data_IF_848745063876
#
_entry.id   IF_848745063876
#
_cell.length_a   1.000
_cell.length_b   1.000
_cell.length_c   1.000
_cell.angle_alpha   90.00
_cell.angle_beta   90.00
_cell.angle_gamma   90.00
#
_symmetry.space_group_name_H-M   'P 1'
#
loop_
_entity.id
_entity.type
_entity.pdbx_description
1 polymer ?
#
# COMPACT_ATOMS: atom_id res chain seq x y z
N UNK A 1 -14.93 20.95 -7.90
CA UNK A 1 -13.72 21.60 -7.87
C UNK A 1 -12.91 20.57 -6.87
N UNK A 2 -12.81 20.64 -5.33
CA UNK A 2 -12.48 20.45 -4.53
C UNK A 2 -12.10 18.48 -4.57
N UNK A 3 -12.84 17.82 -4.80
CA UNK A 3 -13.31 16.48 -5.16
C UNK A 3 -12.68 15.65 -6.21
N UNK A 4 -12.81 16.54 -6.97
CA UNK A 4 -12.19 15.96 -8.50
C UNK A 4 -10.52 16.31 -7.70
N UNK A 5 -9.91 17.24 -7.57
CA UNK A 5 -8.36 17.37 -7.06
C UNK A 5 -7.88 16.76 -5.96
N UNK A 6 -8.99 16.11 -4.89
CA UNK A 6 -8.18 15.16 -4.60
C UNK A 6 -8.09 13.92 -4.91
N UNK A 7 -9.23 13.16 -5.95
CA UNK A 7 -9.23 12.29 -6.82
C UNK A 7 -7.73 12.05 -7.75
N UNK A 8 -7.99 13.00 -8.22
CA UNK A 8 -6.57 13.18 -9.17
C UNK A 8 -5.49 13.32 -8.26
N UNK A 9 -5.38 13.76 -7.16
CA UNK A 9 -4.22 13.80 -6.12
C UNK A 9 -3.80 12.27 -5.43
N UNK A 10 -4.91 11.73 -5.33
CA UNK A 10 -5.03 10.50 -4.85
C UNK A 10 -4.65 9.26 -5.71
N UNK A 11 -4.65 9.15 -7.44
CA UNK A 11 -4.43 8.47 -8.41
C UNK A 11 -2.83 9.17 -8.55
N UNK A 12 -2.57 10.29 -8.52
CA UNK A 12 -0.76 10.68 -8.72
C UNK A 12 -0.20 10.02 -7.21
N UNK A 13 -0.31 10.29 -6.12
CA UNK A 13 -0.12 9.78 -5.00
C UNK A 13 0.05 7.73 -5.83
N UNK A 14 -1.19 7.09 -6.23
CA UNK A 14 -0.86 5.77 -5.88
C UNK A 14 0.38 5.38 -7.56
N UNK A 15 -0.38 6.17 -8.30
CA UNK A 15 1.02 5.93 -9.57
C UNK A 15 2.61 6.32 -9.07
N UNK A 16 2.45 7.16 -8.43
CA UNK A 16 4.03 7.64 -7.67
C UNK A 16 4.48 6.20 -6.87
N UNK A 17 3.93 6.05 -6.14
CA UNK A 17 4.15 4.88 -4.94
C UNK A 17 4.33 4.11 -5.63
N UNK A 18 4.06 3.28 -6.50
CA UNK A 18 4.07 2.34 -7.32
C UNK A 18 5.50 2.39 -7.97
N UNK A 19 5.63 3.27 -8.86
CA UNK A 19 6.38 3.63 -9.59
C UNK A 19 8.05 3.61 -8.60
N UNK A 20 8.05 4.50 -7.59
CA UNK A 20 9.02 4.34 -6.54
C UNK A 20 8.97 3.00 -5.52
N UNK A 21 8.29 1.99 -5.92
CA UNK A 21 8.40 0.89 -5.11
C UNK A 21 9.03 -0.07 -6.25
N UNK A 22 8.56 -0.05 -6.95
CA UNK A 22 9.48 -0.44 -8.81
C UNK A 22 10.57 -0.38 -8.84
N UNK A 23 11.08 0.93 -8.73
CA UNK A 23 12.59 1.51 -8.68
C UNK A 23 13.12 1.11 -7.70
N UNK A 24 12.52 1.12 -6.21
CA UNK A 24 13.24 0.34 -4.99
C UNK A 24 13.39 -1.13 -4.71
N UNK A 25 13.00 -1.75 -5.46
CA UNK A 25 12.99 -3.37 -5.25
C UNK A 25 13.94 -3.69 -6.61
N UNK A 26 14.35 -2.78 -7.10
CA UNK A 26 15.59 -2.71 -8.29
C UNK A 26 16.57 -3.12 -7.24
N UNK A 27 16.50 -2.35 -5.98
CA UNK A 27 17.77 -1.69 -6.02
C UNK A 27 18.88 -3.02 -4.40
N UNK A 28 19.50 -4.07 -5.04
CA UNK A 28 19.35 -5.21 -3.63
C UNK A 28 19.76 -4.90 -2.60
N UNK A 29 20.52 -3.62 -2.29
CA UNK A 29 20.87 -3.10 -0.62
C UNK A 29 19.83 -3.21 -0.13
N UNK A 30 18.94 -2.20 -0.76
CA UNK A 30 17.76 -1.71 0.19
C UNK A 30 16.76 -2.92 0.54
N UNK A 31 16.64 -3.73 -0.54
CA UNK A 31 15.84 -4.97 -0.22
C UNK A 31 16.66 -6.26 0.70
N UNK A 32 18.28 -5.85 0.60
CA UNK A 32 18.52 -6.99 2.16
C UNK A 32 18.08 -6.27 3.43
N UNK A 33 18.50 -5.27 3.41
CA UNK A 33 18.15 -4.03 4.62
C UNK A 33 16.91 -4.16 5.21
N UNK A 34 15.90 -4.38 4.35
CA UNK A 34 14.36 -4.56 4.75
C UNK A 34 13.97 -5.73 4.77
N UNK A 35 14.82 -6.92 4.47
CA UNK A 35 14.71 -8.05 5.00
C UNK A 35 15.05 -8.41 6.12
N UNK A 36 17.10 -7.86 6.49
CA UNK A 36 16.89 -7.88 8.22
C UNK A 36 16.21 -6.88 8.40
N UNK A 37 15.69 -5.99 8.55
CA UNK A 37 14.82 -5.45 9.43
C UNK A 37 13.37 -5.93 9.73
N UNK A 38 12.66 -7.30 9.08
CA UNK A 38 12.18 -7.75 9.32
C UNK A 38 12.14 -9.07 9.97
N UNK A 39 13.28 -9.63 9.78
CA UNK A 39 13.91 -11.13 10.64
C UNK A 39 14.49 -10.42 12.14
N UNK A 40 14.72 -9.41 12.31
CA UNK A 40 15.31 -8.45 13.32
C UNK A 40 14.06 -8.64 14.62
N UNK A 41 12.96 -8.53 14.41
CA UNK A 41 11.50 -8.93 14.93
C UNK A 41 10.43 -10.08 14.19
N UNK A 42 10.72 -10.61 13.92
CA UNK A 42 9.97 -11.18 13.22
C UNK A 42 7.97 -11.02 13.43
N UNK A 43 7.95 -11.25 14.61
CA UNK A 43 6.53 -11.10 15.07
C UNK A 43 6.41 -9.33 14.95
N UNK A 44 6.41 -8.75 15.89
CA UNK A 44 6.48 -7.59 15.21
C UNK A 44 6.02 -7.02 13.69
N UNK A 45 6.89 -7.48 13.22
CA UNK A 45 6.70 -7.01 11.58
C UNK A 45 5.43 -7.72 11.22
N UNK A 46 5.52 -9.09 11.18
CA UNK A 46 4.39 -9.63 11.09
C UNK A 46 3.00 -9.32 11.61
N UNK A 47 2.99 -8.49 12.79
CA UNK A 47 1.38 -7.54 13.34
C UNK A 47 1.55 -6.43 12.59
N UNK A 48 2.28 -5.75 12.35
CA UNK A 48 2.54 -4.55 11.34
C UNK A 48 2.20 -4.73 10.12
N UNK A 49 2.68 -5.91 9.57
CA UNK A 49 1.98 -5.77 8.05
C UNK A 49 0.76 -6.28 8.20
N UNK A 50 0.25 -7.61 9.33
CA UNK A 50 -1.51 -7.83 9.35
C UNK A 50 -2.16 -6.54 9.59
N UNK A 51 -1.63 -5.81 10.60
CA UNK A 51 -2.69 -4.33 10.55
C UNK A 51 -2.34 -3.66 9.82
N UNK A 52 -1.55 -3.35 8.86
CA UNK A 52 -1.88 -2.24 7.47
C UNK A 52 -2.52 -2.95 6.55
N UNK A 53 -2.65 -4.66 6.42
CA UNK A 53 -3.58 -5.28 5.66
C UNK A 53 -4.57 -5.29 5.71
N UNK A 54 -4.92 -5.22 7.26
CA UNK A 54 -6.55 -4.75 7.85
C UNK A 54 -6.92 -3.13 7.52
N UNK A 55 -6.24 -2.32 7.66
CA UNK A 55 -6.00 -0.87 7.51
C UNK A 55 -6.65 -0.74 6.23
N UNK A 56 -5.96 -1.40 5.12
CA UNK A 56 -6.34 -1.22 3.52
C UNK A 56 -7.47 -1.88 3.64
N UNK A 57 -8.00 -2.99 4.07
CA UNK A 57 -9.25 -3.96 3.47
C UNK A 57 -10.50 -3.03 3.79
N UNK A 58 -9.95 -2.27 5.54
CA UNK A 58 -10.98 -1.36 5.60
C UNK A 58 -11.32 -0.47 4.85
N UNK A 59 -10.10 0.50 4.28
CA UNK A 59 -10.13 1.70 3.47
C UNK A 59 -10.80 1.66 2.18
N UNK A 60 -10.81 0.14 1.68
CA UNK A 60 -11.36 -0.23 0.44
C UNK A 60 -12.53 -0.76 0.69
N UNK A 61 -13.59 -1.54 1.97
CA UNK A 61 -14.90 -1.75 1.95
C UNK A 61 -15.30 -0.02 1.90
N UNK A 62 -14.49 0.78 2.49
CA UNK A 62 -15.71 1.59 2.92
C UNK A 62 -15.51 2.66 1.23
N UNK A 63 -14.79 2.36 0.79
CA UNK A 63 -14.74 3.32 -0.63
C UNK A 63 -15.59 2.69 -1.36
N UNK A 64 -15.98 1.53 -1.71
CA UNK A 64 -17.16 0.45 -1.95
C UNK A 64 -18.02 1.38 -1.57
N UNK A 65 -18.57 1.29 -0.19
CA UNK A 65 -19.20 1.46 0.12
C UNK A 65 -20.00 3.41 -0.02
N UNK A 66 -18.70 4.38 -0.28
CA UNK A 66 -19.19 5.58 -0.76
C UNK A 66 -19.56 5.46 -2.00
N UNK A 67 -18.73 4.82 -2.95
CA UNK A 67 -19.31 4.65 -4.48
C UNK A 67 -20.98 3.92 -4.35
N UNK A 68 -21.02 2.74 -3.87
CA UNK A 68 -22.17 2.74 -3.94
C UNK A 68 -23.52 4.22 -3.28
N UNK A 69 -23.40 4.70 -2.17
CA UNK A 69 -23.67 5.93 -1.53
C UNK A 69 -23.49 6.88 -2.24
N UNK A 70 -23.99 7.22 -3.47
CA UNK A 70 -23.66 8.52 -4.41
C UNK A 70 -22.31 9.43 -4.51
N UNK A 71 -21.59 8.99 -3.40
CA UNK A 71 -20.55 9.66 -3.26
C UNK A 71 -19.14 9.06 -3.58
N UNK A 72 -19.36 9.33 -5.06
CA UNK A 72 -18.22 8.03 -6.28
C UNK A 72 -17.26 9.10 -5.85
N UNK A 73 -16.91 10.19 -5.89
CA UNK A 73 -15.50 11.00 -6.75
C UNK A 73 -14.60 10.22 -5.61
N UNK A 74 -15.17 10.37 -3.69
CA UNK A 74 -14.92 9.95 -2.89
C UNK A 74 -14.41 8.90 -2.78
N UNK A 75 -15.53 7.96 -2.89
CA UNK A 75 -15.42 6.24 -3.12
C UNK A 75 -14.42 5.92 -3.89
N UNK A 76 -14.01 6.57 -4.75
CA UNK A 76 -12.43 6.28 -5.67
C UNK A 76 -11.57 7.04 -5.21
N UNK A 77 -11.18 8.07 -4.55
CA UNK A 77 -10.02 8.45 -4.01
C UNK A 77 -9.93 7.51 -3.22
N UNK A 78 -11.27 7.13 -1.94
CA UNK A 78 -10.45 5.85 -0.82
C UNK A 78 -9.41 4.66 -1.78
N UNK A 79 -10.41 4.49 -2.51
CA UNK A 79 -10.01 3.15 -3.16
C UNK A 79 -8.85 3.28 -3.80
N UNK A 80 -8.05 4.27 -4.30
CA UNK A 80 -6.82 4.62 -4.82
C UNK A 80 -6.13 4.92 -3.73
N UNK A 81 -6.57 5.19 -2.40
CA UNK A 81 -5.53 5.07 -1.16
C UNK A 81 -5.37 3.58 -0.87
N UNK A 82 -6.16 2.86 -0.49
CA UNK A 82 -6.56 1.13 -0.12
C UNK A 82 -5.36 0.28 -1.40
N UNK A 83 -5.44 0.48 -3.17
CA UNK A 83 -4.09 0.26 -3.95
C UNK A 83 -3.08 0.90 -3.46
N UNK A 84 -3.08 1.75 -3.11
CA UNK A 84 -1.64 2.72 -2.79
C UNK A 84 -0.81 1.15 -1.19
N UNK A 85 -1.94 1.49 -0.20
CA UNK A 85 -1.76 0.46 0.67
C UNK A 85 -1.72 -1.22 0.27
N UNK A 86 -2.12 -1.24 -0.07
CA UNK A 86 -1.88 -2.92 -0.97
C UNK A 86 -0.28 -3.33 -1.55
N UNK A 87 -0.02 -1.67 -2.59
CA UNK A 87 1.35 -1.96 -2.96
C UNK A 87 2.40 -2.29 -2.20
N UNK A 88 2.39 -1.47 -0.75
CA UNK A 88 3.50 -1.37 0.04
C UNK A 88 3.71 -2.66 0.84
N UNK A 89 2.17 -3.40 1.28
CA UNK A 89 1.95 -4.66 1.52
C UNK A 89 2.53 -6.48 0.69
N UNK A 90 1.55 -5.80 -0.34
CA UNK A 90 2.21 -6.78 -1.33
C UNK A 90 4.12 -6.64 -1.41
N UNK A 91 5.06 -5.87 -1.04
CA UNK A 91 6.30 -5.57 -1.23
C UNK A 91 6.93 -6.17 -0.27
N UNK A 92 6.11 -6.06 0.95
CA UNK A 92 6.88 -6.30 2.59
C UNK A 92 6.69 -7.83 2.37
N UNK A 93 5.15 -8.56 1.61
CA UNK A 93 4.75 -9.70 1.63
C UNK A 93 6.01 -10.49 0.92
N UNK A 94 6.59 -9.78 -0.72
CA UNK A 94 7.16 -10.33 -1.45
C UNK A 94 8.66 -10.77 -0.85
N UNK A 95 9.23 -9.47 -0.50
CA UNK A 95 10.31 -8.95 0.38
C UNK A 95 10.51 -10.34 1.21
N UNK A 96 9.55 -10.44 2.14
CA UNK A 96 8.99 -11.68 3.49
C UNK A 96 9.75 -12.98 2.56
N UNK A 97 9.26 -13.16 1.53
CA UNK A 97 8.95 -14.76 0.71
C UNK A 97 10.31 -14.58 0.10
N UNK A 98 11.43 -14.09 0.00
CA UNK A 98 12.65 -14.15 -0.79
C UNK A 98 13.32 -14.75 0.86
N UNK A 99 14.57 -15.71 -0.36
CA UNK A 99 15.48 -16.07 0.74
C UNK A 99 16.47 -15.18 1.24
N UNK A 100 17.13 -15.32 2.38
CA UNK A 100 18.11 -14.59 2.75
C UNK A 100 19.58 -14.97 2.22
N UNK A 101 20.02 -13.88 1.71
CA UNK A 101 20.58 -14.39 0.37
C UNK A 101 22.29 -13.29 0.88
#
# INVERSE_FOLDING_TARGET
>A
MAEAGLLAASVAILVGTAALLVWRVRNPTWVRDAQLTQNASPVISLLMLALGALLVALAFTFGISLVATRHSILGWAMICLAATGLTHVWVNVWIRRRPLT
#
